data_IF_066025058431
#
_entry.id   IF_066025058431
#
_cell.length_a   1.000
_cell.length_b   1.000
_cell.length_c   1.000
_cell.angle_alpha   90.00
_cell.angle_beta   90.00
_cell.angle_gamma   90.00
#
_symmetry.space_group_name_H-M   'P 1'
#
loop_
_entity.id
_entity.type
_entity.pdbx_description
1 polymer ?
#
# COMPACT_ATOMS: atom_id res chain seq x y z
N UNK A 1 -6.13 -28.42 -5.56
CA UNK A 1 -4.98 -26.81 -5.01
C UNK A 1 -5.33 -26.05 -6.19
N UNK A 2 -5.62 -25.01 -6.66
CA UNK A 2 -5.66 -23.94 -7.65
C UNK A 2 -4.12 -23.18 -7.86
N UNK A 3 -3.98 -22.92 -9.37
CA UNK A 3 -2.81 -22.14 -9.13
C UNK A 3 -3.53 -21.17 -10.34
N UNK A 4 -2.98 -20.00 -9.52
CA UNK A 4 -3.26 -18.71 -10.45
C UNK A 4 -2.17 -18.03 -10.75
N UNK A 5 -1.97 -16.89 -11.81
CA UNK A 5 -0.90 -16.57 -12.44
C UNK A 5 -0.64 -15.20 -11.83
N UNK A 6 0.41 -14.65 -11.50
CA UNK A 6 1.52 -13.29 -10.79
C UNK A 6 1.17 -12.64 -11.64
N UNK A 7 1.33 -11.02 -11.99
CA UNK A 7 1.84 -10.38 -12.95
C UNK A 7 2.14 -9.16 -12.36
N UNK A 8 3.13 -8.56 -13.11
CA UNK A 8 3.37 -6.85 -12.53
C UNK A 8 3.66 -6.38 -13.91
N UNK A 9 3.10 -5.08 -14.35
CA UNK A 9 2.77 -4.54 -15.43
C UNK A 9 2.95 -5.20 -16.64
N UNK A 10 1.24 -5.80 -16.80
CA UNK A 10 1.00 -7.46 -17.72
C UNK A 10 2.00 -8.49 -17.96
N UNK A 11 2.95 -8.49 -17.11
CA UNK A 11 4.10 -9.32 -17.50
C UNK A 11 3.75 -10.48 -16.44
N UNK A 12 3.64 -11.87 -17.06
CA UNK A 12 4.02 -12.65 -15.63
C UNK A 12 4.88 -12.95 -15.13
N UNK A 13 5.17 -13.20 -13.68
CA UNK A 13 6.36 -12.80 -13.01
C UNK A 13 6.39 -13.85 -11.84
N UNK A 14 5.40 -14.51 -11.73
CA UNK A 14 4.76 -16.19 -10.88
C UNK A 14 3.92 -16.52 -10.90
N UNK A 15 3.75 -17.36 -9.46
CA UNK A 15 2.61 -17.77 -9.77
C UNK A 15 2.01 -18.00 -8.23
N UNK A 16 0.64 -18.14 -7.92
CA UNK A 16 0.24 -18.31 -6.25
C UNK A 16 -0.65 -19.81 -6.06
N UNK A 17 -0.54 -20.37 -5.16
CA UNK A 17 -1.22 -21.52 -5.29
C UNK A 17 -2.50 -21.28 -4.34
N UNK A 18 -3.63 -21.50 -4.32
CA UNK A 18 -4.31 -21.83 -3.41
C UNK A 18 -4.70 -22.94 -2.92
N UNK A 19 -4.31 -23.38 -1.68
CA UNK A 19 -4.19 -24.73 -1.04
C UNK A 19 -5.57 -24.66 0.15
N UNK A 20 -5.64 -25.74 0.46
CA UNK A 20 -6.46 -26.17 1.77
C UNK A 20 -5.95 -26.59 3.19
N UNK A 21 -5.76 -25.81 4.02
CA UNK A 21 -5.23 -26.46 5.06
C UNK A 21 -6.36 -26.47 6.20
N UNK A 22 -6.47 -27.62 6.67
CA UNK A 22 -7.73 -27.82 7.38
C UNK A 22 -9.10 -26.66 7.19
N UNK A 23 -9.60 -25.78 8.00
CA UNK A 23 -10.49 -24.38 8.18
C UNK A 23 -10.14 -23.63 7.14
N UNK A 24 -8.43 -23.31 6.82
CA UNK A 24 -8.52 -22.13 6.08
C UNK A 24 -7.76 -22.31 5.06
N UNK A 25 -8.19 -21.64 4.26
CA UNK A 25 -7.45 -21.10 2.30
C UNK A 25 -6.09 -20.33 2.89
N UNK A 26 -5.37 -21.18 2.27
CA UNK A 26 -3.79 -20.87 1.98
C UNK A 26 -3.51 -20.16 0.67
N UNK A 27 -2.96 -18.73 0.44
CA UNK A 27 -2.80 -18.67 -0.72
C UNK A 27 -1.07 -18.30 -0.21
N UNK A 28 -0.03 -19.18 -1.47
CA UNK A 28 1.23 -19.24 -1.51
C UNK A 28 1.78 -18.89 -2.66
N UNK A 29 2.04 -17.75 -2.61
CA UNK A 29 2.38 -17.13 -3.95
C UNK A 29 4.42 -16.65 -4.05
N UNK A 30 4.94 -17.19 -5.15
CA UNK A 30 6.16 -16.84 -5.34
C UNK A 30 6.27 -16.47 -6.66
N UNK A 31 7.63 -15.53 -6.92
CA UNK A 31 7.76 -14.53 -8.43
C UNK A 31 8.93 -14.20 -7.93
N UNK A 32 9.42 -13.50 -9.23
CA UNK A 32 10.74 -12.97 -9.70
C UNK A 32 11.18 -12.18 -8.69
N UNK A 33 12.33 -12.07 -8.56
CA UNK A 33 12.97 -10.94 -7.56
C UNK A 33 12.68 -9.70 -7.72
N UNK A 34 12.52 -8.98 -7.37
CA UNK A 34 12.52 -7.19 -7.44
C UNK A 34 13.56 -6.61 -6.56
N UNK A 35 14.32 -5.63 -6.27
CA UNK A 35 14.91 -5.36 -5.91
C UNK A 35 14.18 -3.59 -5.03
N UNK A 36 13.23 -3.86 -4.63
CA UNK A 36 12.13 -2.98 -3.79
C UNK A 36 11.16 -3.83 -2.87
N UNK A 37 10.32 -3.35 -2.39
CA UNK A 37 8.98 -3.80 -1.80
C UNK A 37 8.14 -3.92 -2.19
N UNK A 38 7.53 -5.38 -2.92
CA UNK A 38 6.20 -5.24 -2.93
C UNK A 38 5.33 -5.91 -2.84
N UNK A 39 3.92 -5.90 -3.15
CA UNK A 39 2.68 -5.89 -2.44
C UNK A 39 1.74 -6.66 -3.64
N UNK A 40 1.21 -7.63 -2.67
CA UNK A 40 0.44 -8.89 -3.71
C UNK A 40 -1.20 -8.48 -3.41
N UNK A 41 -1.62 -8.44 -4.46
CA UNK A 41 -2.86 -8.26 -4.66
C UNK A 41 -4.16 -8.63 -5.14
N UNK A 42 -5.04 -9.28 -4.58
CA UNK A 42 -5.75 -10.29 -5.76
C UNK A 42 -7.23 -9.13 -6.48
N UNK A 43 -7.26 -10.05 -8.21
CA UNK A 43 -8.12 -9.18 -8.95
C UNK A 43 -9.20 -9.09 -8.34
N UNK A 44 -10.46 -8.86 -8.00
CA UNK A 44 -11.60 -9.55 -8.25
C UNK A 44 -12.22 -8.10 -8.64
N UNK A 45 -12.77 -8.71 -10.30
CA UNK A 45 -13.49 -7.57 -11.32
C UNK A 45 -12.31 -6.53 -11.33
N UNK A 46 -12.68 -5.67 -11.50
CA UNK A 46 -12.14 -4.41 -11.00
C UNK A 46 -11.51 -3.45 -10.04
N UNK A 47 -11.68 -4.54 -8.94
CA UNK A 47 -11.12 -4.39 -7.82
C UNK A 47 -9.98 -5.19 -7.19
N UNK A 48 -8.47 -4.14 -6.52
CA UNK A 48 -7.24 -4.45 -6.28
C UNK A 48 -7.91 -4.78 -4.31
N UNK A 49 -7.94 -6.40 -4.07
CA UNK A 49 -7.47 -6.42 -2.38
C UNK A 49 -6.12 -6.88 -1.91
N UNK A 50 -5.83 -6.19 -1.65
CA UNK A 50 -4.37 -6.20 -0.51
C UNK A 50 -4.18 -7.64 -0.12
N UNK A 51 -3.18 -8.69 -0.36
CA UNK A 51 -3.29 -9.72 0.46
C UNK A 51 -1.68 -9.71 1.58
N UNK A 52 -1.03 -8.78 1.34
CA UNK A 52 0.24 -8.64 2.17
C UNK A 52 1.17 -8.39 1.36
N UNK A 53 2.72 -7.94 1.90
CA UNK A 53 3.78 -7.20 1.69
C UNK A 53 4.74 -8.99 1.16
N UNK A 54 5.43 -8.46 -0.03
CA UNK A 54 6.05 -9.98 -0.11
C UNK A 54 7.62 -9.66 0.89
N UNK A 55 8.00 -10.87 0.99
CA UNK A 55 9.23 -10.92 1.58
C UNK A 55 10.34 -11.80 0.38
N UNK A 56 11.47 -11.12 0.72
CA UNK A 56 12.35 -11.72 -0.22
C UNK A 56 13.07 -13.19 0.03
N UNK A 57 13.52 -14.31 -0.33
CA UNK A 57 14.08 -15.37 -0.15
C UNK A 57 15.09 -15.84 -1.24
N UNK A 58 16.00 -16.47 -1.26
CA UNK A 58 16.79 -16.63 -1.79
C UNK A 58 16.86 -17.00 -3.66
N UNK A 59 14.94 -17.67 -3.66
CA UNK A 59 14.28 -17.75 -5.16
C UNK A 59 13.95 -16.81 -5.59
N UNK A 60 13.45 -15.71 -4.84
CA UNK A 60 12.42 -14.50 -5.63
C UNK A 60 11.81 -13.95 -4.08
N UNK A 61 10.49 -13.57 -4.62
CA UNK A 61 9.92 -12.40 -3.31
C UNK A 61 8.69 -13.92 -3.48
N UNK A 62 8.71 -14.09 -1.87
CA UNK A 62 7.47 -15.14 -1.53
C UNK A 62 6.33 -14.45 -0.65
N UNK A 63 5.17 -14.69 -0.32
CA UNK A 63 4.19 -14.56 0.39
C UNK A 63 3.78 -16.30 0.86
N UNK A 64 3.36 -15.82 1.95
CA UNK A 64 2.21 -16.98 2.33
C UNK A 64 1.59 -16.37 3.39
N UNK A 65 -0.05 -16.29 3.30
CA UNK A 65 -1.13 -15.61 3.72
C UNK A 65 -2.61 -17.15 4.09
N UNK A 66 -2.68 -17.22 5.43
CA UNK A 66 -4.41 -17.70 5.46
C UNK A 66 -5.03 -17.34 5.45
N UNK A 67 -6.30 -17.76 5.19
CA UNK A 67 -7.77 -16.60 5.56
C UNK A 67 -8.65 -17.87 5.65
N UNK A 68 -9.50 -16.83 7.20
CA UNK A 68 -10.69 -18.18 7.41
C UNK A 68 -11.54 -18.08 6.47
N UNK A 69 -12.74 -18.84 6.51
CA UNK A 69 -13.77 -18.55 6.57
C UNK A 69 -14.33 -17.66 6.12
N UNK A 70 -14.63 -16.85 7.18
CA UNK A 70 -15.72 -15.22 8.05
C UNK A 70 -14.41 -14.41 6.87
N UNK A 71 -12.94 -14.69 6.90
CA UNK A 71 -12.30 -13.41 5.75
C UNK A 71 -12.55 -13.95 4.24
N UNK A 72 -12.71 -14.91 4.14
CA UNK A 72 -12.99 -15.39 2.29
C UNK A 72 -14.75 -14.75 2.36
N UNK A 73 -15.82 -14.66 3.20
CA UNK A 73 -16.88 -14.21 2.75
C UNK A 73 -16.93 -12.69 3.02
N UNK A 74 -15.87 -12.04 3.87
CA UNK A 74 -16.01 -10.52 3.07
C UNK A 74 -14.76 -10.25 1.81
N UNK A 75 -14.11 -11.01 1.46
CA UNK A 75 -13.60 -10.65 0.06
C UNK A 75 -12.88 -12.07 0.06
N UNK A 76 -13.68 -12.46 -1.52
CA UNK A 76 -13.76 -13.60 -1.68
C UNK A 76 -12.47 -13.85 -2.82
N UNK A 77 -11.22 -14.01 -2.23
CA UNK A 77 -10.07 -14.64 -2.66
C UNK A 77 -10.03 -15.37 -3.59
N UNK A 78 -10.71 -16.66 -2.76
CA UNK A 78 -10.14 -17.77 -3.31
C UNK A 78 -11.23 -18.09 -4.71
N UNK A 79 -12.05 -16.97 -5.01
CA UNK A 79 -12.77 -16.57 -6.90
C UNK A 79 -12.18 -15.87 -7.63
N UNK A 80 -10.86 -15.41 -6.95
CA UNK A 80 -9.67 -14.61 -7.66
C UNK A 80 -9.05 -15.57 -9.20
N UNK A 81 -8.94 -15.00 -10.22
CA UNK A 81 -8.57 -15.47 -11.73
C UNK A 81 -7.24 -15.03 -11.94
N UNK A 82 -6.91 -14.05 -11.20
CA UNK A 82 -5.51 -13.52 -11.32
C UNK A 82 -5.03 -12.73 -10.11
N UNK A 83 -3.80 -12.42 -9.73
CA UNK A 83 -3.12 -12.00 -8.85
C UNK A 83 -2.12 -10.53 -9.52
N UNK A 84 -1.78 -9.72 -9.03
CA UNK A 84 -0.92 -8.48 -9.33
C UNK A 84 0.26 -8.57 -8.13
N UNK A 85 1.18 -7.84 -8.42
CA UNK A 85 2.17 -7.45 -7.74
C UNK A 85 2.40 -5.99 -8.27
N UNK A 86 2.81 -5.38 -7.19
CA UNK A 86 2.70 -3.55 -6.73
C UNK A 86 4.27 -3.66 -6.34
N UNK A 87 5.06 -2.20 -7.00
CA UNK A 87 5.74 -1.93 -5.96
C UNK A 87 5.31 -0.71 -5.55
N UNK A 88 6.08 0.10 -4.38
CA UNK A 88 5.37 0.96 -3.50
C UNK A 88 5.78 2.35 -4.57
N UNK A 89 5.31 2.41 -5.82
CA UNK A 89 5.69 3.12 -6.79
C UNK A 89 4.66 3.08 -8.00
N UNK A 90 3.93 2.19 -7.60
CA UNK A 90 3.35 1.50 -8.82
C UNK A 90 1.77 1.70 -8.41
N UNK A 91 0.55 2.62 -9.24
CA UNK A 91 -0.73 2.66 -8.42
C UNK A 91 -0.97 1.38 -9.48
N UNK A 92 -2.32 0.61 -9.03
CA UNK A 92 -3.03 0.00 -9.33
C UNK A 92 -3.51 0.28 -10.72
N UNK A 93 -2.97 -0.75 -12.13
CA UNK A 93 -2.87 -0.59 -13.10
C UNK A 93 -4.46 -1.08 -12.97
N UNK A 94 -5.75 -0.39 -13.33
CA UNK A 94 -6.91 -1.31 -13.34
C UNK A 94 -6.67 -1.71 -15.04
N UNK A 95 -7.25 -2.89 -15.27
CA UNK A 95 -7.17 -3.83 -16.47
C UNK A 95 -7.73 -2.65 -17.81
N UNK A 96 -7.15 -2.10 -18.45
CA UNK A 96 -7.94 -1.11 -19.44
C UNK A 96 -8.86 -1.81 -20.84
N UNK A 97 -10.27 -1.31 -19.84
CA UNK A 97 -11.49 -1.03 -20.46
C UNK A 97 -10.92 -0.34 -21.48
N UNK A 98 -10.84 -0.26 -23.33
CA UNK A 98 -10.66 0.62 -24.15
C UNK A 98 -11.20 1.70 -24.22
N UNK A 99 -10.76 2.90 -24.26
CA UNK A 99 -11.43 3.71 -24.70
C UNK A 99 -12.20 5.43 -23.89
N UNK A 100 -11.05 5.87 -23.66
CA UNK A 100 -11.29 7.55 -23.71
C UNK A 100 -10.05 8.32 -23.25
N UNK A 101 -9.60 9.64 -23.49
CA UNK A 101 -8.48 10.20 -23.15
C UNK A 101 -8.43 10.45 -21.87
N UNK A 102 -7.06 10.27 -21.46
CA UNK A 102 -6.14 10.41 -20.46
C UNK A 102 -6.48 12.20 -20.01
N UNK A 103 -6.90 12.46 -18.82
CA UNK A 103 -6.36 13.85 -18.00
C UNK A 103 -4.61 13.52 -17.61
N UNK A 104 -4.15 14.46 -18.77
CA UNK A 104 -2.25 14.66 -19.00
C UNK A 104 -2.03 14.32 -17.46
N UNK A 105 -0.71 14.17 -17.18
CA UNK A 105 0.09 14.42 -15.95
C UNK A 105 0.34 16.19 -16.34
N UNK A 106 -0.05 16.69 -15.12
CA UNK A 106 0.10 18.29 -15.02
C UNK A 106 1.14 18.23 -13.97
N UNK A 107 2.79 18.35 -13.78
CA UNK A 107 3.40 19.28 -13.19
C UNK A 107 2.75 20.34 -12.38
N UNK A 108 1.62 19.68 -11.15
CA UNK A 108 1.46 21.55 -10.63
C UNK A 108 2.53 21.32 -9.23
N UNK A 109 2.86 22.79 -9.43
CA UNK A 109 4.18 23.17 -8.38
C UNK A 109 3.67 22.75 -6.62
N UNK A 110 4.27 22.42 -6.06
CA UNK A 110 4.76 21.62 -4.39
C UNK A 110 3.96 22.53 -3.92
N UNK A 111 2.59 22.03 -3.57
CA UNK A 111 1.86 22.75 -2.43
C UNK A 111 2.10 22.11 -1.09
N UNK A 112 2.94 21.39 -0.80
CA UNK A 112 3.74 20.78 0.27
C UNK A 112 4.17 22.08 1.02
N UNK A 113 4.03 22.02 2.60
CA UNK A 113 4.58 23.09 3.33
C UNK A 113 5.40 22.66 4.43
N UNK A 114 6.40 23.17 5.18
CA UNK A 114 6.68 22.56 6.51
C UNK A 114 5.73 22.51 7.55
N UNK A 115 5.54 21.06 8.12
CA UNK A 115 4.33 21.30 9.21
C UNK A 115 5.51 22.06 9.99
N UNK A 116 5.22 23.03 10.61
CA UNK A 116 5.62 23.29 12.41
C UNK A 116 4.98 23.17 13.44
N UNK A 117 3.84 22.77 13.67
CA UNK A 117 3.29 22.23 14.67
C UNK A 117 2.62 20.69 14.32
N UNK A 118 3.73 19.28 13.93
CA UNK A 118 2.94 18.46 13.63
C UNK A 118 1.81 17.67 14.64
N UNK A 119 1.99 17.96 15.70
CA UNK A 119 1.00 17.43 16.89
C UNK A 119 -0.59 17.99 17.15
N UNK A 120 -0.57 19.11 16.57
CA UNK A 120 -1.48 20.10 16.08
C UNK A 120 -2.68 19.47 15.09
N UNK A 121 -2.34 18.66 14.43
CA UNK A 121 -2.97 17.80 13.37
C UNK A 121 -3.77 16.77 13.92
N UNK A 122 -3.09 16.55 15.04
CA UNK A 122 -4.31 15.02 15.67
C UNK A 122 -5.20 15.56 17.04
N UNK A 123 -5.97 14.36 16.70
CA UNK A 123 -7.22 14.96 17.81
C UNK A 123 -6.72 13.65 19.56
N UNK A 124 -6.14 12.81 18.68
CA UNK A 124 -6.07 11.43 19.92
C UNK A 124 -4.28 11.86 20.63
N UNK A 125 -4.44 11.94 21.77
CA UNK A 125 -3.52 12.74 22.89
C UNK A 125 -2.05 12.27 22.57
N UNK A 126 -1.67 10.78 22.14
CA UNK A 126 -0.84 9.32 21.67
C UNK A 126 -0.35 9.84 20.46
N UNK A 127 -1.01 9.97 19.25
CA UNK A 127 -0.98 10.47 18.43
C UNK A 127 -0.34 12.22 18.14
N UNK A 128 -0.70 13.01 19.13
CA UNK A 128 -0.34 14.84 19.30
C UNK A 128 1.62 14.52 19.76
N UNK A 129 1.22 13.73 20.76
CA UNK A 129 2.91 13.62 21.30
C UNK A 129 3.97 13.35 20.59
N UNK A 130 3.73 12.37 19.33
CA UNK A 130 4.04 11.66 18.62
C UNK A 130 4.60 11.95 17.85
N UNK A 131 3.51 12.54 16.98
CA UNK A 131 4.00 13.43 15.62
C UNK A 131 4.38 14.81 16.31
N UNK A 132 4.43 15.38 17.42
CA UNK A 132 5.47 16.68 17.85
C UNK A 132 6.85 16.36 17.93
N UNK A 133 7.16 15.29 17.74
CA UNK A 133 8.61 14.72 17.54
C UNK A 133 9.40 14.82 16.51
N UNK A 134 8.50 14.65 15.42
CA UNK A 134 8.26 14.16 14.12
C UNK A 134 9.41 15.73 13.27
N UNK A 135 10.31 15.59 12.93
CA UNK A 135 11.05 16.48 12.20
C UNK A 135 11.20 16.04 10.69
N UNK A 136 10.88 17.12 10.18
CA UNK A 136 10.76 17.44 8.42
C UNK A 136 9.52 16.90 7.64
N UNK A 137 8.38 17.02 8.84
CA UNK A 137 7.26 16.21 8.27
C UNK A 137 6.74 17.72 7.22
N UNK A 138 5.82 16.97 6.40
CA UNK A 138 5.57 18.23 5.39
C UNK A 138 3.58 18.18 5.18
N UNK A 139 3.02 19.17 5.04
CA UNK A 139 1.49 19.15 5.18
C UNK A 139 0.90 20.00 3.83
N UNK A 140 0.21 19.11 3.25
CA UNK A 140 -0.59 19.81 2.13
C UNK A 140 -1.97 19.45 2.61
N UNK A 141 -2.70 21.03 2.00
CA UNK A 141 -4.32 20.79 2.43
C UNK A 141 -5.03 20.67 0.79
N UNK A 142 -6.23 19.43 1.16
CA UNK A 142 -6.89 19.48 -0.29
C UNK A 142 -8.34 19.03 0.35
N UNK A 143 -8.98 20.35 0.24
CA UNK A 143 -10.28 20.57 0.26
C UNK A 143 -10.76 20.53 2.10
N UNK A 144 -10.93 19.81 2.43
CA UNK A 144 -11.49 19.44 3.98
C UNK A 144 -10.13 18.26 4.81
N UNK A 145 -9.18 17.75 3.54
CA UNK A 145 -8.26 16.97 4.49
C UNK A 145 -7.12 17.81 4.52
N UNK A 146 -6.46 17.03 5.54
CA UNK A 146 -5.00 17.40 5.74
C UNK A 146 -4.37 16.47 5.17
N UNK A 147 -3.08 16.61 4.13
CA UNK A 147 -2.08 15.39 4.12
C UNK A 147 -0.74 15.39 4.83
N UNK A 148 -0.37 14.65 5.66
CA UNK A 148 0.52 14.97 6.71
C UNK A 148 1.41 13.81 5.92
N UNK A 149 2.75 14.03 5.43
CA UNK A 149 3.82 13.40 4.88
C UNK A 149 5.41 13.59 5.88
N UNK A 150 5.55 11.99 5.94
CA UNK A 150 6.44 12.62 6.99
C UNK A 150 7.90 11.51 6.25
N UNK A 151 8.78 11.88 6.09
CA UNK A 151 10.08 11.07 5.32
C UNK A 151 10.63 10.37 6.15
N UNK A 152 10.65 9.01 5.18
CA UNK A 152 11.35 7.66 6.08
C UNK A 152 12.70 7.33 5.69
N UNK A 153 13.37 7.57 6.92
CA UNK A 153 15.06 7.06 6.68
C UNK A 153 14.98 6.13 7.45
N UNK A 154 16.53 5.35 6.96
CA UNK A 154 16.58 3.51 7.23
C UNK A 154 17.74 3.84 8.27
N UNK A 155 18.09 5.46 8.79
CA UNK A 155 18.41 5.44 10.02
C UNK A 155 17.93 5.30 11.45
N UNK A 156 16.24 5.55 11.20
CA UNK A 156 15.52 5.91 12.83
C UNK A 156 14.25 5.62 12.26
N UNK A 157 13.54 4.75 13.15
CA UNK A 157 12.57 4.18 13.53
C UNK A 157 11.28 4.85 13.02
N UNK A 158 10.02 4.08 12.25
CA UNK A 158 9.06 5.27 11.98
C UNK A 158 8.59 6.12 12.94
N UNK A 159 8.05 7.27 13.13
CA UNK A 159 8.17 7.72 14.37
C UNK A 159 6.29 7.17 14.49
N UNK A 160 5.25 7.07 13.82
CA UNK A 160 3.87 6.70 13.68
C UNK A 160 4.31 5.38 13.52
N UNK A 161 5.18 4.39 13.91
CA UNK A 161 4.68 3.02 14.01
C UNK A 161 3.56 2.33 14.10
N UNK A 162 2.70 2.56 15.19
CA UNK A 162 1.26 2.45 15.98
C UNK A 162 0.26 2.24 14.59
N UNK A 163 0.44 3.48 13.65
CA UNK A 163 -0.45 3.86 12.56
C UNK A 163 -0.27 3.34 11.41
N UNK A 164 1.03 3.52 11.09
CA UNK A 164 1.78 3.32 9.60
C UNK A 164 0.61 2.41 8.76
N UNK A 165 0.19 1.42 9.00
CA UNK A 165 -1.14 0.83 8.74
C UNK A 165 -2.08 1.91 7.41
N UNK A 166 -2.33 3.17 8.45
CA UNK A 166 -2.90 4.46 7.55
C UNK A 166 -2.81 5.04 6.43
N UNK A 167 -0.83 4.91 7.05
CA UNK A 167 -0.61 6.02 5.74
C UNK A 167 -0.07 5.01 4.37
N UNK A 168 -0.28 5.82 3.10
CA UNK A 168 0.09 5.58 1.96
C UNK A 168 1.41 6.28 1.66
N UNK A 169 2.30 5.53 0.49
CA UNK A 169 3.29 5.07 0.53
C UNK A 169 3.82 6.60 -0.53
N UNK A 170 3.99 7.64 -0.85
CA UNK A 170 4.38 8.74 -2.15
C UNK A 170 5.88 9.16 -2.07
N UNK A 171 6.14 10.05 -3.24
CA UNK A 171 7.52 10.29 -3.78
C UNK A 171 7.36 12.12 -3.55
N UNK A 172 7.64 12.73 -2.75
CA UNK A 172 7.47 14.06 -2.39
C UNK A 172 8.77 14.80 -2.41
N UNK A 173 9.28 15.67 -3.30
CA UNK A 173 10.48 16.20 -3.46
C UNK A 173 11.59 15.54 -3.41
N UNK A 174 11.41 13.81 -4.35
CA UNK A 174 12.48 13.13 -4.55
C UNK A 174 12.34 12.73 -2.88
N UNK A 175 12.37 12.46 -2.23
CA UNK A 175 12.02 11.72 -1.00
C UNK A 175 10.97 10.76 -0.98
N UNK A 176 10.85 9.57 -0.24
CA UNK A 176 10.37 8.66 -0.04
C UNK A 176 9.49 9.24 1.48
N UNK A 177 8.29 9.17 1.05
CA UNK A 177 7.25 9.50 2.87
C UNK A 177 6.47 8.84 2.83
N UNK A 178 5.76 8.42 3.76
CA UNK A 178 4.71 8.05 4.31
C UNK A 178 3.55 9.25 4.59
N UNK A 179 2.00 9.13 3.82
CA UNK A 179 1.29 9.95 3.52
C UNK A 179 0.22 9.86 4.66
N UNK A 180 -0.59 10.23 5.61
CA UNK A 180 -1.58 10.26 6.30
C UNK A 180 -2.92 11.40 5.79
N UNK A 181 -3.60 10.92 5.42
CA UNK A 181 -4.97 11.49 5.48
C UNK A 181 -5.67 11.82 6.68
N UNK A 182 -5.79 12.96 7.29
CA UNK A 182 -6.42 13.51 8.44
C UNK A 182 -7.45 14.69 8.27
N UNK A 183 -8.89 13.61 8.82
CA UNK A 183 -9.81 15.14 8.83
C UNK A 183 -9.90 15.00 10.27
N UNK A 184 -10.65 16.57 10.53
CA UNK A 184 -11.04 16.75 11.84
C UNK A 184 -10.10 16.22 12.65
N UNK A 185 -9.04 15.55 13.04
CA UNK A 185 -7.91 15.63 13.45
C UNK A 185 -7.86 13.62 14.00
N UNK A 186 -8.48 13.14 13.22
CA UNK A 186 -8.81 11.74 12.60
C UNK A 186 -7.88 11.24 11.77
N UNK A 187 -7.00 10.15 11.52
CA UNK A 187 -6.68 9.42 10.51
C UNK A 187 -8.11 8.39 9.84
N UNK A 188 -7.86 9.33 8.34
CA UNK A 188 -8.77 8.09 7.59
C UNK A 188 -8.26 7.11 6.56
#
# INVERSE_FOLDING_TARGET
>A
MKKIDVFYRDKQVGTAELLKEGLFTVIHCKCTYFHKLMRLYAVLGEEFYSIGIMSPTEDGLCLRKKYSKNDLQKTPIDTCTRFEIMGSDDTPHKPEAVTKPEPQKTKEDSAWKPAEDPGSLFADPDLMETASAIKGGLVARNGDVVLFAIPISSEQPFPLMPVFRYGSSAMIEGKCCIVFQIKDGYLI
#
